data_IF_551932664306
#
_entry.id   IF_551932664306
#
_cell.length_a   1.000
_cell.length_b   1.000
_cell.length_c   1.000
_cell.angle_alpha   90.00
_cell.angle_beta   90.00
_cell.angle_gamma   90.00
#
_symmetry.space_group_name_H-M   'P 1'
#
loop_
_entity.id
_entity.type
_entity.pdbx_description
1 polymer ?
#
# COMPACT_ATOMS: atom_id res chain seq x y z
N UNK A 1 -3.26 4.50 -7.58
CA UNK A 1 -2.07 5.50 -7.45
C UNK A 1 -1.92 6.18 -6.85
N UNK A 2 -3.46 6.78 -6.99
CA UNK A 2 -3.95 8.51 -5.95
C UNK A 2 -3.95 8.12 -4.98
N UNK A 3 -3.99 6.88 -4.50
CA UNK A 3 -3.59 6.78 -2.61
C UNK A 3 -2.43 6.50 -2.10
N UNK A 4 -1.62 6.00 -3.42
CA UNK A 4 -0.41 5.65 -2.72
C UNK A 4 0.46 7.65 -2.99
N UNK A 5 0.24 8.30 -3.56
CA UNK A 5 0.23 9.79 -3.69
C UNK A 5 -0.43 10.42 -2.86
N UNK A 6 -1.71 9.85 -2.08
CA UNK A 6 -2.48 11.19 -1.46
C UNK A 6 -1.26 10.21 0.44
N UNK A 7 -1.04 9.48 0.32
CA UNK A 7 -0.91 8.77 1.63
C UNK A 7 1.06 9.27 1.89
N UNK A 8 2.05 9.25 0.79
CA UNK A 8 2.91 9.26 0.69
C UNK A 8 3.33 10.71 0.99
N UNK A 9 2.35 11.86 0.68
CA UNK A 9 2.21 13.15 0.75
C UNK A 9 1.38 13.79 1.57
N UNK A 10 1.28 13.12 2.33
CA UNK A 10 0.24 13.36 3.78
C UNK A 10 -1.17 14.11 3.03
N UNK A 11 -1.76 14.47 1.58
CA UNK A 11 -2.66 15.40 1.31
C UNK A 11 -3.90 15.88 2.27
N UNK A 12 -4.63 14.36 2.79
CA UNK A 12 -5.49 14.94 3.51
C UNK A 12 -5.37 15.69 4.63
N UNK A 13 -4.58 15.12 5.81
CA UNK A 13 -4.23 15.63 6.93
C UNK A 13 -3.57 16.54 6.80
N UNK A 14 -2.54 17.24 5.79
CA UNK A 14 -1.74 18.35 5.52
C UNK A 14 -2.90 19.46 5.18
N UNK A 15 -4.21 19.14 4.61
CA UNK A 15 -4.59 19.98 3.68
C UNK A 15 -5.85 20.83 5.14
N UNK A 16 -5.78 19.39 5.73
CA UNK A 16 -6.92 19.66 6.82
C UNK A 16 -6.19 21.07 8.14
N UNK A 17 -4.95 20.76 8.57
CA UNK A 17 -3.96 21.19 9.40
C UNK A 17 -3.77 23.13 8.96
N UNK A 18 -3.26 22.64 6.91
CA UNK A 18 -3.41 23.82 6.74
C UNK A 18 -4.37 24.96 6.84
N UNK A 19 -5.59 24.29 6.80
CA UNK A 19 -7.29 25.24 7.15
C UNK A 19 -7.22 25.93 8.30
N UNK A 20 -6.27 24.72 9.63
CA UNK A 20 -6.64 25.34 10.57
C UNK A 20 -5.71 25.97 10.62
N UNK A 21 -4.39 26.28 11.07
CA UNK A 21 -3.26 26.85 11.40
C UNK A 21 -2.60 27.22 10.37
N UNK A 22 -2.75 27.16 9.29
CA UNK A 22 -2.12 28.04 8.42
C UNK A 22 -0.63 27.60 7.91
N UNK A 23 0.30 28.28 7.22
CA UNK A 23 1.71 28.09 6.81
C UNK A 23 2.18 27.37 8.06
N UNK A 24 1.87 27.06 9.08
CA UNK A 24 2.59 26.73 10.26
C UNK A 24 2.52 24.96 10.41
N UNK A 25 1.54 24.43 9.58
CA UNK A 25 1.03 22.89 9.35
C UNK A 25 2.12 22.39 8.16
N UNK A 26 3.05 23.37 8.02
CA UNK A 26 4.53 22.65 6.87
C UNK A 26 4.99 21.78 7.87
N UNK A 27 5.64 22.34 8.70
CA UNK A 27 6.57 21.34 9.78
C UNK A 27 6.33 20.47 10.68
N UNK A 28 4.73 19.76 11.09
CA UNK A 28 5.04 18.56 12.30
C UNK A 28 4.74 17.44 11.34
N UNK A 29 4.72 17.35 9.73
CA UNK A 29 4.25 16.04 9.30
C UNK A 29 5.23 15.80 7.93
N UNK A 30 5.86 14.76 8.44
CA UNK A 30 7.14 14.48 7.62
C UNK A 30 7.05 14.09 6.43
N UNK A 31 6.60 14.22 5.07
CA UNK A 31 6.21 13.32 3.65
C UNK A 31 6.99 12.46 3.24
N UNK A 32 6.62 11.38 3.09
CA UNK A 32 7.32 10.25 2.04
C UNK A 32 7.70 10.90 0.66
N UNK A 33 8.79 10.45 0.23
CA UNK A 33 9.34 11.53 -0.97
C UNK A 33 9.78 9.79 -2.11
N UNK A 34 8.85 9.48 -2.73
CA UNK A 34 8.74 8.09 -4.01
C UNK A 34 9.73 8.19 -4.49
N UNK A 35 10.64 8.99 -5.13
CA UNK A 35 11.43 8.91 -6.13
C UNK A 35 12.58 8.14 -5.42
N UNK A 36 13.18 7.09 -5.63
CA UNK A 36 14.42 5.74 -5.15
C UNK A 36 14.00 5.20 -4.41
N UNK A 37 12.35 5.27 -4.45
CA UNK A 37 11.85 3.94 -2.98
C UNK A 37 11.39 2.69 -3.97
N UNK A 38 11.39 2.17 -3.15
CA UNK A 38 11.19 0.45 -3.53
C UNK A 38 9.43 0.27 -3.87
N UNK A 39 8.93 -0.29 -4.97
CA UNK A 39 7.43 -0.97 -4.82
C UNK A 39 7.58 -1.75 -4.94
N UNK A 40 6.46 -2.78 -4.40
CA UNK A 40 6.22 -4.38 -4.58
C UNK A 40 5.37 -4.45 -5.08
N UNK A 41 5.06 -4.79 -5.94
CA UNK A 41 3.35 -4.94 -6.90
C UNK A 41 3.23 -6.66 -6.71
N UNK A 42 1.85 -7.36 -6.22
CA UNK A 42 1.63 -8.73 -5.99
C UNK A 42 0.47 -8.91 -6.87
N UNK A 43 0.98 -9.07 -7.88
CA UNK A 43 -0.02 -9.94 -8.96
C UNK A 43 0.36 -8.92 -9.91
N UNK A 44 0.91 -9.63 -11.19
CA UNK A 44 1.74 -8.76 -12.29
C UNK A 44 0.94 -8.89 -14.00
N UNK A 45 -0.74 -8.96 -13.34
CA UNK A 45 -1.37 -8.84 -14.52
C UNK A 45 -1.25 -7.88 -15.21
N UNK A 46 -2.92 -7.07 -16.01
CA UNK A 46 -2.51 -6.30 -17.11
C UNK A 46 -2.61 -4.89 -15.81
N UNK A 47 -3.44 -4.59 -14.91
CA UNK A 47 -3.29 -3.47 -14.28
C UNK A 47 -1.63 -3.68 -13.15
N UNK A 48 -1.57 -4.71 -12.48
CA UNK A 48 -0.07 -4.27 -11.73
C UNK A 48 0.98 -3.97 -12.72
N UNK A 49 0.59 -4.54 -14.14
CA UNK A 49 1.99 -4.04 -14.96
C UNK A 49 2.12 -2.56 -15.14
N UNK A 50 0.46 -1.97 -15.65
CA UNK A 50 0.44 -0.49 -15.53
C UNK A 50 0.88 0.13 -14.69
N UNK A 51 0.53 0.27 -13.27
CA UNK A 51 1.08 0.33 -12.25
C UNK A 51 2.73 0.37 -11.53
N UNK A 52 3.06 -0.68 -12.40
CA UNK A 52 4.27 -0.73 -12.05
C UNK A 52 5.22 -0.13 -12.74
N UNK A 53 4.97 0.31 -14.55
CA UNK A 53 5.39 0.94 -15.29
C UNK A 53 5.20 2.26 -15.12
N UNK A 54 4.10 2.87 -14.42
CA UNK A 54 3.59 4.07 -14.10
C UNK A 54 4.65 4.75 -12.61
N UNK A 55 5.31 3.72 -11.81
CA UNK A 55 6.01 3.54 -10.57
C UNK A 55 7.42 3.97 -10.99
N UNK A 56 7.88 2.99 -12.14
CA UNK A 56 9.71 2.95 -12.54
C UNK A 56 9.58 4.09 -13.75
N UNK A 57 8.77 4.50 -14.63
CA UNK A 57 8.95 5.10 -15.48
C UNK A 57 8.73 7.06 -14.90
N UNK A 58 7.58 6.99 -14.26
CA UNK A 58 7.34 7.98 -13.77
C UNK A 58 7.36 8.91 -12.91
N UNK A 59 8.39 8.06 -12.05
CA UNK A 59 8.54 8.26 -10.19
C UNK A 59 10.44 7.92 -10.54
N UNK A 60 10.40 6.99 -11.56
CA UNK A 60 12.17 6.30 -11.13
C UNK A 60 11.92 5.59 -9.88
N UNK A 61 11.29 4.70 -9.58
CA UNK A 61 10.72 3.72 -8.32
C UNK A 61 11.65 2.79 -8.79
N UNK A 62 12.46 1.95 -7.78
CA UNK A 62 12.83 0.45 -8.04
C UNK A 62 11.27 -0.44 -7.97
N UNK A 63 11.17 -1.02 -8.79
CA UNK A 63 9.95 -2.26 -8.99
C UNK A 63 10.63 -3.74 -8.77
N UNK A 64 10.23 -4.17 -7.99
CA UNK A 64 9.62 -5.83 -7.35
C UNK A 64 8.46 -6.15 -7.54
N UNK A 65 8.00 -7.02 -8.31
CA UNK A 65 7.11 -8.44 -8.65
C UNK A 65 6.98 -9.21 -8.16
N UNK A 66 5.83 -9.79 -8.17
CA UNK A 66 5.39 -11.02 -7.23
C UNK A 66 4.19 -11.44 -7.89
N UNK A 67 4.72 -12.98 -8.88
CA UNK A 67 3.27 -13.50 -9.64
C UNK A 67 3.85 -14.96 -9.35
N UNK A 68 3.29 -15.73 -9.16
CA UNK A 68 3.38 -17.06 -9.23
C UNK A 68 3.32 -17.46 -10.90
N UNK A 69 2.35 -17.14 -11.89
CA UNK A 69 2.16 -17.20 -12.86
C UNK A 69 3.05 -16.60 -14.12
N UNK A 70 3.62 -15.47 -13.62
CA UNK A 70 4.36 -14.94 -14.79
C UNK A 70 6.07 -15.24 -14.42
N UNK A 71 6.77 -15.52 -15.33
CA UNK A 71 8.20 -16.41 -15.54
C UNK A 71 9.38 -14.74 -15.96
N UNK A 72 8.34 -14.31 -16.61
CA UNK A 72 9.46 -12.87 -17.50
C UNK A 72 8.88 -11.67 -17.31
N UNK A 73 9.59 -10.14 -16.47
CA UNK A 73 8.77 -9.26 -16.09
C UNK A 73 9.14 -8.30 -17.38
N UNK A 74 8.44 -7.19 -17.50
CA UNK A 74 8.43 -6.37 -18.47
C UNK A 74 10.16 -5.39 -17.80
N UNK A 75 11.15 -4.98 -18.85
CA UNK A 75 11.97 -4.32 -18.23
C UNK A 75 12.24 -3.25 -17.06
N UNK A 76 13.06 -3.62 -16.64
CA UNK A 76 13.33 -2.55 -14.95
C UNK A 76 12.15 -3.05 -14.27
N UNK A 77 11.92 -4.31 -14.19
CA UNK A 77 10.94 -4.40 -13.29
C UNK A 77 11.67 -6.14 -12.77
N UNK A 78 12.18 -5.83 -11.20
CA UNK A 78 12.84 -6.81 -10.56
C UNK A 78 11.26 -8.65 -10.43
N UNK A 79 11.67 -9.72 -11.09
CA UNK A 79 10.63 -10.66 -10.48
C UNK A 79 11.43 -11.29 -9.10
N UNK A 80 10.51 -11.65 -8.04
CA UNK A 80 11.03 -11.87 -6.93
C UNK A 80 9.94 -13.32 -7.13
N UNK A 81 10.91 -14.68 -6.28
CA UNK A 81 10.11 -15.62 -6.16
C UNK A 81 9.18 -16.06 -4.42
N UNK A 82 9.67 -15.16 -3.91
CA UNK A 82 9.11 -14.99 -2.08
C UNK A 82 8.40 -13.66 -2.00
N UNK A 83 7.30 -13.86 -2.00
CA UNK A 83 6.28 -12.53 -1.20
C UNK A 83 6.96 -12.39 -0.02
N UNK A 84 7.87 -12.65 1.08
CA UNK A 84 8.28 -12.38 2.14
C UNK A 84 9.56 -11.40 1.43
N UNK A 85 10.03 -11.58 0.94
CA UNK A 85 11.25 -10.96 -0.24
C UNK A 85 10.98 -9.45 -0.17
N UNK A 86 9.61 -9.92 -1.09
CA UNK A 86 9.49 -8.42 -1.64
C UNK A 86 8.72 -7.66 -0.60
N UNK A 87 7.85 -8.00 0.11
CA UNK A 87 7.41 -7.08 1.50
C UNK A 87 8.46 -6.29 2.53
N UNK A 88 9.50 -7.46 3.23
CA UNK A 88 10.55 -6.65 3.33
C UNK A 88 11.40 -5.59 3.04
N UNK A 89 11.78 -5.66 2.03
CA UNK A 89 12.43 -4.92 0.52
C UNK A 89 11.71 -3.87 0.33
N UNK A 90 9.88 -3.36 0.36
CA UNK A 90 9.17 -2.40 -0.59
C UNK A 90 9.07 -1.83 0.79
N UNK A 91 9.05 0.03 0.19
CA UNK A 91 8.30 1.18 0.85
C UNK A 91 7.34 1.21 0.44
N UNK A 92 6.84 1.03 -0.55
CA UNK A 92 5.14 0.59 -1.21
C UNK A 92 5.03 -0.44 -1.49
N UNK A 93 3.56 -0.98 -1.03
CA UNK A 93 3.14 -2.50 -1.75
C UNK A 93 1.97 -2.52 -2.41
N UNK A 94 1.39 -2.49 -3.06
CA UNK A 94 0.27 -2.56 -4.13
C UNK A 94 -0.32 -3.78 -4.58
N UNK A 95 -1.50 -4.13 -3.84
CA UNK A 95 -2.24 -5.55 -4.84
C UNK A 95 -2.70 -5.16 -5.88
N UNK A 96 -2.30 -6.53 -6.38
CA UNK A 96 -2.77 -6.37 -7.83
C UNK A 96 -3.73 -7.59 -8.46
N UNK A 97 -3.27 -8.74 -7.29
CA UNK A 97 -3.75 -10.11 -7.29
C UNK A 97 -5.08 -10.57 -7.47
N UNK A 98 -5.37 -11.27 -8.02
CA UNK A 98 -7.34 -12.00 -8.32
C UNK A 98 -7.46 -12.38 -6.77
N UNK A 99 -8.56 -12.03 -6.34
CA UNK A 99 -9.03 -13.32 -4.68
C UNK A 99 -9.22 -14.82 -4.99
N UNK A 100 -8.61 -15.63 -4.75
CA UNK A 100 -8.27 -17.05 -5.18
C UNK A 100 -8.59 -17.97 -3.34
N UNK A 101 -8.57 -19.05 -3.80
CA UNK A 101 -8.33 -19.50 -2.04
C UNK A 101 -6.48 -19.22 -1.61
N UNK A 102 -5.98 -19.67 -1.92
CA UNK A 102 -4.64 -19.48 -2.26
C UNK A 102 -4.15 -17.81 -1.75
N UNK A 103 -5.14 -16.91 -1.91
CA UNK A 103 -4.68 -15.74 -2.16
C UNK A 103 -5.56 -15.37 -0.87
N UNK A 104 -6.37 -15.52 -0.48
CA UNK A 104 -7.14 -14.86 0.61
C UNK A 104 -6.13 -14.76 1.63
N UNK A 105 -6.41 -13.82 2.65
CA UNK A 105 -5.75 -13.58 3.52
C UNK A 105 -4.11 -13.21 3.66
N UNK A 106 -3.83 -13.46 1.89
CA UNK A 106 -2.40 -13.17 1.31
C UNK A 106 -1.45 -12.25 2.26
N UNK A 107 -2.38 -11.30 2.53
CA UNK A 107 -1.45 -10.05 3.74
C UNK A 107 -1.88 -10.40 5.32
N UNK A 108 -1.45 -11.09 5.72
CA UNK A 108 -2.12 -11.34 7.06
C UNK A 108 -1.40 -10.45 8.28
N UNK A 109 -0.99 -11.29 9.44
CA UNK A 109 -0.27 -10.67 10.34
C UNK A 109 1.41 -11.02 10.30
N UNK A 110 1.70 -12.24 10.18
CA UNK A 110 3.37 -12.26 10.04
C UNK A 110 3.98 -11.66 8.87
N UNK A 111 2.83 -11.61 7.20
CA UNK A 111 3.64 -10.67 7.03
C UNK A 111 3.61 -9.05 6.77
N UNK A 112 2.58 -8.58 7.60
CA UNK A 112 2.52 -7.14 7.57
C UNK A 112 3.73 -6.99 8.63
N UNK A 113 4.37 -8.10 9.63
CA UNK A 113 5.12 -8.23 10.64
C UNK A 113 6.73 -8.04 10.01
N UNK A 114 6.93 -8.38 8.73
CA UNK A 114 8.15 -8.62 8.05
C UNK A 114 8.10 -6.63 6.84
N UNK A 115 7.03 -6.09 6.69
CA UNK A 115 7.23 -5.08 6.25
C UNK A 115 8.17 -3.95 6.98
N UNK A 116 8.49 -3.05 6.26
CA UNK A 116 9.19 -1.98 6.49
C UNK A 116 8.35 -1.26 7.56
N UNK A 117 8.61 -0.48 8.65
CA UNK A 117 7.78 0.20 9.71
C UNK A 117 6.99 1.25 8.86
N UNK A 118 7.93 2.05 8.10
CA UNK A 118 7.49 2.74 7.32
C UNK A 118 7.15 2.56 5.81
N UNK A 119 6.53 1.93 5.57
CA UNK A 119 5.86 1.09 4.63
C UNK A 119 4.29 1.68 4.34
N UNK A 120 4.01 1.59 2.97
CA UNK A 120 2.62 1.75 3.19
C UNK A 120 2.02 0.86 1.90
N UNK A 121 0.05 0.02 2.12
CA UNK A 121 0.13 -0.79 1.56
C UNK A 121 -0.91 -0.06 1.02
N UNK A 122 -0.81 -0.51 -0.31
CA UNK A 122 -2.56 -0.43 -1.16
C UNK A 122 -3.42 -1.16 -1.32
N UNK A 123 -4.85 -1.39 -1.36
CA UNK A 123 -5.72 -2.29 -1.81
C UNK A 123 -6.75 -1.71 -2.95
N UNK A 124 -6.27 -1.93 -3.99
CA UNK A 124 -7.74 -1.62 -4.92
C UNK A 124 -7.92 -2.79 -5.91
N UNK A 125 -7.56 -4.15 -4.99
CA UNK A 125 -7.99 -5.06 -5.42
C UNK A 125 -9.05 -6.11 -5.05
N UNK A 126 -9.63 -6.53 -3.93
CA UNK A 126 -10.29 -7.17 -3.36
C UNK A 126 -9.71 -7.00 -1.82
N UNK A 127 -10.61 -6.79 -0.92
CA UNK A 127 -10.90 -6.88 0.62
C UNK A 127 -10.35 -7.66 0.87
N UNK A 128 -10.66 -9.21 1.49
CA UNK A 128 -10.17 -10.58 1.88
C UNK A 128 -8.58 -10.71 1.00
N UNK A 129 -8.29 -10.17 0.41
CA UNK A 129 -6.85 -10.17 0.15
C UNK A 129 -5.84 -9.80 1.30
N UNK A 130 -6.48 -8.81 2.53
CA UNK A 130 -5.74 -8.50 3.69
C UNK A 130 -6.47 -9.13 4.94
N UNK A 131 -5.91 -9.45 5.63
CA UNK A 131 -6.63 -9.90 7.20
C UNK A 131 -6.53 -8.13 7.31
N UNK A 132 -7.62 -7.93 7.62
CA UNK A 132 -8.40 -6.67 8.20
C UNK A 132 -8.38 -6.24 9.72
N UNK A 133 -8.31 -7.35 10.56
CA UNK A 133 -7.99 -6.99 11.79
C UNK A 133 -6.46 -6.85 12.43
N UNK A 134 -5.37 -7.93 11.69
CA UNK A 134 -4.14 -7.79 12.19
C UNK A 134 -3.74 -6.84 11.12
N UNK A 135 -4.35 -5.67 9.96
CA UNK A 135 -3.87 -4.15 9.03
C UNK A 135 -4.25 -3.48 10.31
N UNK A 136 -5.42 -3.15 11.20
CA UNK A 136 -5.88 -2.60 11.88
C UNK A 136 -4.66 -2.60 13.34
N UNK A 137 -4.41 -3.71 13.52
CA UNK A 137 -3.50 -3.74 14.63
C UNK A 137 -2.25 -3.21 14.08
N UNK A 138 -1.43 -3.84 13.32
CA UNK A 138 -0.36 -3.16 12.37
C UNK A 138 -0.61 -1.15 12.50
N UNK A 139 -1.65 -1.15 12.23
CA UNK A 139 -1.66 0.33 11.69
C UNK A 139 -1.71 1.36 13.29
N UNK A 140 -2.46 0.50 14.37
CA UNK A 140 -2.26 1.35 15.21
C UNK A 140 -1.25 1.10 16.17
N UNK A 141 -0.55 -0.05 16.39
CA UNK A 141 0.79 -0.31 17.15
C UNK A 141 1.91 0.63 16.03
N UNK A 142 1.90 0.99 14.85
CA UNK A 142 2.72 1.74 14.38
C UNK A 142 3.58 1.19 13.07
N UNK A 143 3.60 -0.31 13.40
CA UNK A 143 4.33 -1.66 12.70
C UNK A 143 4.15 -1.30 11.03
N UNK A 144 2.76 -0.63 10.53
CA UNK A 144 2.56 -0.08 9.55
C UNK A 144 2.36 1.36 9.18
N UNK A 145 2.84 2.44 8.46
CA UNK A 145 2.64 3.72 8.51
C UNK A 145 1.45 3.97 7.69
N UNK A 146 1.11 3.71 7.24
CA UNK A 146 -0.19 3.56 6.71
C UNK A 146 -1.17 2.50 5.35
N UNK A 147 -2.36 3.02 5.11
CA UNK A 147 -2.73 2.12 4.08
C UNK A 147 -3.82 2.80 3.20
N UNK A 148 -4.06 2.50 2.40
CA UNK A 148 -5.09 2.96 1.07
C UNK A 148 -5.93 2.15 0.58
N UNK A 149 -7.10 2.24 0.70
CA UNK A 149 -8.10 0.81 0.94
C UNK A 149 -9.46 1.27 -0.15
N UNK A 150 -9.35 0.86 -1.37
CA UNK A 150 -10.49 1.05 -2.45
C UNK A 150 -11.37 -0.27 -2.34
N UNK A 151 -10.88 -1.05 -1.13
CA UNK A 151 -12.03 -2.53 -1.15
C UNK A 151 -11.86 -2.77 0.35
N UNK A 152 -12.56 -3.32 1.34
CA UNK A 152 -12.94 -4.11 2.41
C UNK A 152 -13.53 -4.97 2.69
N UNK A 153 -12.96 -5.90 4.14
CA UNK A 153 -13.64 -6.79 4.30
C UNK A 153 -14.43 -6.95 5.77
N UNK A 154 -15.49 -6.65 6.05
CA UNK A 154 -16.87 -6.97 4.72
C UNK A 154 -16.85 -5.55 3.66
N UNK A 155 -17.54 -5.69 2.64
CA UNK A 155 -17.96 -5.16 1.74
C UNK A 155 -19.75 -4.93 1.92
N UNK A 156 -20.12 -3.45 2.24
CA UNK A 156 -19.62 -2.06 2.51
C UNK A 156 -18.64 -2.47 3.64
N UNK A 157 -17.43 -1.74 4.02
CA UNK A 157 -16.88 -1.46 5.34
C UNK A 157 -18.01 -1.32 6.76
N UNK A 158 -18.05 -1.62 7.83
CA UNK A 158 -19.17 -1.49 9.06
C UNK A 158 -18.34 -0.15 9.10
N UNK A 159 -19.59 0.61 9.16
CA UNK A 159 -19.57 2.39 9.43
C UNK A 159 -18.62 2.70 11.09
N UNK A 160 -18.49 1.47 11.82
CA UNK A 160 -17.93 1.40 13.21
C UNK A 160 -16.35 0.96 12.98
N UNK A 161 -16.09 0.42 12.20
CA UNK A 161 -14.61 0.10 11.16
C UNK A 161 -13.82 1.68 11.85
N UNK A 162 -12.56 0.97 12.97
CA UNK A 162 -11.42 1.23 13.40
C UNK A 162 -10.68 2.42 12.16
N UNK A 163 -10.58 1.48 10.98
CA UNK A 163 -9.76 2.21 10.11
C UNK A 163 -10.54 3.93 9.56
N UNK A 164 -11.80 4.16 9.64
CA UNK A 164 -12.19 5.90 9.49
C UNK A 164 -12.21 6.47 10.42
N UNK A 165 -11.24 6.19 11.52
CA UNK A 165 -10.79 7.57 12.75
C UNK A 165 -9.20 7.17 12.96
N UNK A 166 -8.45 7.05 11.53
CA UNK A 166 -7.03 6.45 11.41
C UNK A 166 -6.20 7.51 10.65
N UNK A 167 -6.13 8.53 11.06
CA UNK A 167 -5.10 9.71 10.16
C UNK A 167 -4.01 9.20 9.36
N UNK A 168 -3.69 8.05 9.35
CA UNK A 168 -2.63 7.05 8.25
C UNK A 168 -3.36 6.35 7.37
N UNK A 169 -4.63 6.40 7.00
CA UNK A 169 -5.84 5.29 6.85
C UNK A 169 -6.62 6.20 5.54
N UNK A 170 -6.54 5.93 4.24
CA UNK A 170 -7.49 6.44 3.31
C UNK A 170 -8.80 5.42 2.88
N UNK A 171 -9.56 5.38 3.22
CA UNK A 171 -10.96 4.64 2.46
C UNK A 171 -11.74 5.50 1.43
N UNK A 172 -11.65 4.54 0.27
CA UNK A 172 -12.75 5.05 -0.85
C UNK A 172 -13.52 3.84 -1.16
N UNK A 173 -15.10 4.58 -1.84
CA UNK A 173 -16.12 3.40 -1.66
C UNK A 173 -15.77 2.82 -3.16
#
# INVERSE_FOLDING_TARGET
FALMMSLSKKIIPVSKAYKEIGFAAKNPTPCMEISGKTVGVVGLGKIGTRFAKMCLYGFGMEVLAYDPFVTEAPEGITLVSDLNDLLCRSDVVSLHCSLVDGTRKIINQERLSVMKPSALLINCARGPLVDEAALISALQSGKLAGAGLDVTDPEPASPDSPLFQMDNVIVTP
#
